data_IF_004671006566
#
_entry.id   IF_004671006566
#
_cell.length_a   1.000
_cell.length_b   1.000
_cell.length_c   1.000
_cell.angle_alpha   90.00
_cell.angle_beta   90.00
_cell.angle_gamma   90.00
#
_symmetry.space_group_name_H-M   'P 1'
#
loop_
_entity.id
_entity.type
_entity.pdbx_description
1 polymer ?
#
# COMPACT_ATOMS: atom_id res chain seq x y z
N UNK A 1 -0.68 22.88 -6.53
CA UNK A 1 -1.89 22.03 -5.60
C UNK A 1 -1.95 21.22 -4.99
N UNK A 2 -2.42 21.19 -4.20
CA UNK A 2 -2.12 20.06 -3.04
C UNK A 2 -3.15 18.69 -3.54
N UNK A 3 -3.09 17.41 -3.02
CA UNK A 3 -4.09 16.72 -2.99
C UNK A 3 -3.97 15.97 -1.87
N UNK A 4 -5.41 15.85 -1.67
CA UNK A 4 -6.43 15.55 -0.28
C UNK A 4 -6.69 13.95 -0.19
N UNK A 5 -6.46 13.07 -0.03
CA UNK A 5 -6.84 12.12 0.41
C UNK A 5 -7.48 11.34 1.87
N UNK A 6 -8.42 10.51 1.68
CA UNK A 6 -9.16 10.20 3.07
C UNK A 6 -9.51 9.10 3.16
N UNK A 7 -9.29 8.20 4.74
CA UNK A 7 -9.13 7.11 4.96
C UNK A 7 -10.56 6.78 6.37
N UNK A 8 -10.84 5.96 6.12
CA UNK A 8 -12.26 5.83 7.16
C UNK A 8 -12.24 4.25 7.29
N UNK A 9 -13.12 3.71 8.59
CA UNK A 9 -13.19 2.15 8.27
C UNK A 9 -14.45 1.94 7.39
N UNK A 10 -14.11 0.98 6.75
CA UNK A 10 -14.92 0.54 5.55
C UNK A 10 -16.53 0.16 5.97
N UNK A 11 -17.30 0.79 4.90
CA UNK A 11 -19.00 0.90 5.26
C UNK A 11 -19.40 1.66 5.93
N UNK A 12 -18.84 2.68 6.80
CA UNK A 12 -18.95 3.83 7.89
C UNK A 12 -19.88 4.78 6.78
N UNK A 13 -19.68 4.97 5.19
CA UNK A 13 -20.26 6.07 4.55
C UNK A 13 -21.20 5.53 3.79
N UNK A 14 -22.77 5.88 3.69
CA UNK A 14 -23.42 6.28 3.19
C UNK A 14 -23.50 7.21 1.47
N UNK A 15 -22.84 8.25 1.80
CA UNK A 15 -22.14 9.15 1.19
C UNK A 15 -21.05 9.21 1.20
N UNK A 16 -19.77 9.47 0.52
CA UNK A 16 -18.67 9.41 0.65
C UNK A 16 -17.67 10.71 0.59
N UNK A 17 -18.62 11.38 -0.60
CA UNK A 17 -18.38 12.92 -0.50
C UNK A 17 -18.57 13.53 0.40
N UNK A 18 -19.72 13.32 0.78
CA UNK A 18 -20.29 14.11 2.39
C UNK A 18 -19.71 13.72 3.22
N UNK A 19 -19.39 12.54 3.16
CA UNK A 19 -18.09 12.43 5.12
C UNK A 19 -16.89 13.29 4.73
N UNK A 20 -16.28 13.19 3.51
CA UNK A 20 -14.99 13.67 3.14
C UNK A 20 -14.96 14.72 3.36
N UNK A 21 -16.04 15.84 2.74
CA UNK A 21 -16.05 17.56 3.05
C UNK A 21 -16.32 17.46 4.62
N UNK A 22 -16.89 16.71 5.22
CA UNK A 22 -17.21 16.62 6.97
C UNK A 22 -15.51 16.24 7.76
N UNK A 23 -14.60 15.48 7.12
CA UNK A 23 -13.63 15.04 7.61
C UNK A 23 -12.30 16.01 7.45
N UNK A 24 -12.32 16.83 6.29
CA UNK A 24 -12.12 17.98 5.70
C UNK A 24 -12.24 19.66 6.61
N UNK A 25 -13.38 19.50 7.49
CA UNK A 25 -13.50 20.53 8.16
C UNK A 25 -13.23 20.11 9.78
N UNK A 26 -12.34 18.85 9.73
CA UNK A 26 -12.28 18.11 11.30
C UNK A 26 -13.55 17.72 12.12
N UNK A 27 -15.02 17.10 11.13
CA UNK A 27 -15.62 16.87 11.81
C UNK A 27 -15.62 15.62 11.28
N UNK A 28 -15.43 14.15 12.28
CA UNK A 28 -15.84 12.99 12.16
C UNK A 28 -17.32 12.31 13.16
N UNK A 29 -18.49 13.28 12.88
CA UNK A 29 -19.63 12.92 13.57
C UNK A 29 -19.80 11.72 12.07
N UNK A 30 -20.54 10.66 13.52
CA UNK A 30 -21.03 9.19 12.12
C UNK A 30 -19.31 8.15 12.23
N UNK A 31 -18.44 8.71 12.67
CA UNK A 31 -17.71 7.50 12.97
C UNK A 31 -17.13 7.15 14.19
N UNK A 32 -17.37 5.96 14.70
CA UNK A 32 -17.00 5.75 15.77
C UNK A 32 -15.17 5.48 15.89
N UNK A 33 -14.56 5.30 16.97
CA UNK A 33 -12.73 5.36 16.78
C UNK A 33 -12.75 3.82 16.66
N UNK A 34 -12.16 3.65 15.84
CA UNK A 34 -11.58 1.80 15.05
C UNK A 34 -9.69 2.04 15.17
N UNK A 35 -9.44 0.86 15.78
CA UNK A 35 -8.22 0.80 16.53
C UNK A 35 -7.71 0.36 15.18
N UNK A 36 -8.03 0.08 14.06
CA UNK A 36 -7.02 -0.37 12.69
C UNK A 36 -7.35 0.94 11.75
N UNK A 37 -7.47 2.22 12.40
CA UNK A 37 -7.37 3.57 11.92
C UNK A 37 -5.98 3.59 12.33
N UNK A 38 -5.44 3.77 13.78
CA UNK A 38 -4.55 4.02 14.57
C UNK A 38 -2.89 3.44 14.07
N UNK A 39 -3.72 1.88 13.65
CA UNK A 39 -2.84 1.00 12.87
C UNK A 39 -1.94 1.41 11.60
N UNK A 40 -2.74 1.74 10.59
CA UNK A 40 -2.49 2.36 9.36
C UNK A 40 -1.76 3.50 9.63
N UNK A 41 -2.23 4.45 10.69
CA UNK A 41 -1.69 5.72 10.78
C UNK A 41 -0.40 5.74 10.63
N UNK A 42 -0.15 4.65 11.87
CA UNK A 42 0.96 4.16 12.60
C UNK A 42 2.09 3.39 11.29
N UNK A 43 1.42 2.83 10.56
CA UNK A 43 2.10 1.83 9.19
C UNK A 43 2.76 3.29 8.28
N UNK A 44 1.69 3.88 8.15
CA UNK A 44 1.88 5.09 7.31
C UNK A 44 3.36 6.01 7.87
N UNK A 45 3.36 6.05 9.08
CA UNK A 45 4.58 7.28 8.97
C UNK A 45 5.85 6.42 9.66
N UNK A 46 5.77 5.24 9.88
CA UNK A 46 6.46 4.15 9.97
C UNK A 46 7.84 4.01 8.19
N UNK A 47 6.73 3.72 7.23
CA UNK A 47 7.52 3.67 6.07
C UNK A 47 7.70 5.30 5.21
N UNK A 48 6.79 5.96 5.59
CA UNK A 48 6.81 7.43 5.21
C UNK A 48 6.98 8.40 6.52
N UNK A 49 7.95 8.49 7.40
CA UNK A 49 8.58 9.35 8.16
C UNK A 49 8.04 10.96 8.44
N UNK A 50 7.94 11.11 6.88
CA UNK A 50 7.99 12.58 6.48
C UNK A 50 6.60 13.22 6.08
N UNK A 51 5.34 12.27 6.06
CA UNK A 51 4.22 12.79 5.80
C UNK A 51 3.90 13.01 7.51
N UNK A 52 4.18 13.30 8.68
CA UNK A 52 4.54 13.09 9.60
C UNK A 52 3.00 14.96 9.94
N UNK A 53 3.75 15.50 8.89
CA UNK A 53 3.17 17.49 9.12
C UNK A 53 1.88 17.33 8.06
N UNK A 54 1.94 16.54 7.44
CA UNK A 54 1.00 15.82 6.29
C UNK A 54 -0.50 15.38 6.10
N UNK A 55 -0.31 14.48 7.68
CA UNK A 55 -1.58 13.68 8.20
C UNK A 55 -2.24 14.51 8.92
N UNK A 56 -3.85 14.38 8.79
CA UNK A 56 -4.82 14.96 9.69
C UNK A 56 -5.51 13.48 9.99
N UNK A 57 -6.17 14.04 11.54
CA UNK A 57 -6.20 15.03 11.87
C UNK A 57 -4.48 15.19 12.55
N UNK A 58 -4.02 16.33 12.81
CA UNK A 58 -2.46 16.87 13.08
C UNK A 58 -2.37 16.20 14.22
N UNK A 59 -1.30 15.62 14.43
CA UNK A 59 -0.80 14.79 15.85
C UNK A 59 -0.40 15.34 17.00
N UNK A 60 -1.05 16.53 17.38
CA UNK A 60 -0.92 17.67 18.56
C UNK A 60 -1.92 16.71 19.77
N UNK A 61 -2.25 15.11 19.67
CA UNK A 61 -2.93 14.65 20.59
C UNK A 61 -1.66 13.96 21.49
N UNK A 62 -0.15 14.58 21.68
CA UNK A 62 0.30 14.16 22.45
C UNK A 62 1.49 15.15 22.67
N UNK A 63 0.84 16.32 22.87
CA UNK A 63 1.59 17.59 23.99
C UNK A 63 1.44 18.61 23.79
N UNK A 64 1.15 19.14 22.90
CA UNK A 64 1.17 20.53 22.27
C UNK A 64 -0.07 21.31 21.79
N UNK A 65 -0.87 21.95 22.99
CA UNK A 65 -1.94 22.86 22.84
C UNK A 65 -2.30 23.60 21.51
N UNK A 66 -3.41 23.31 20.73
CA UNK A 66 -4.34 23.91 19.84
C UNK A 66 -5.51 24.09 21.05
N UNK A 67 -5.61 25.18 21.18
CA UNK A 67 -7.07 25.73 22.71
C UNK A 67 -8.45 25.08 21.88
N UNK A 68 -8.49 24.50 21.04
CA UNK A 68 -9.84 24.81 19.96
C UNK A 68 -10.06 23.18 18.94
N UNK A 69 -8.76 22.03 19.03
CA UNK A 69 -9.07 21.00 18.52
C UNK A 69 -9.94 19.77 19.02
N UNK A 70 -10.83 19.29 18.49
CA UNK A 70 -11.11 18.34 19.35
C UNK A 70 -10.62 17.03 19.42
N UNK A 71 -10.18 17.16 20.20
CA UNK A 71 -8.61 15.60 20.91
C UNK A 71 -9.17 14.35 20.87
N UNK A 72 -8.76 13.37 20.02
CA UNK A 72 -9.50 11.84 19.71
C UNK A 72 -10.45 11.44 19.10
N UNK A 73 -9.39 12.55 17.69
CA UNK A 73 -10.36 11.91 15.83
C UNK A 73 -8.96 11.27 15.88
N UNK A 74 -8.20 11.40 16.26
CA UNK A 74 -6.93 9.95 14.96
C UNK A 74 -7.33 8.62 15.22
N UNK A 75 -8.12 7.82 16.02
CA UNK A 75 -8.56 6.99 15.70
C UNK A 75 -9.72 6.48 15.11
N UNK A 76 -10.40 7.59 14.57
CA UNK A 76 -11.68 7.68 13.43
C UNK A 76 -11.47 7.94 11.97
N UNK A 77 -10.30 8.61 11.62
CA UNK A 77 -10.36 8.79 9.96
C UNK A 77 -8.55 9.35 10.16
N UNK A 78 -8.03 9.25 8.77
CA UNK A 78 -6.69 9.68 8.27
C UNK A 78 -7.24 10.50 7.24
N UNK A 79 -6.77 11.87 7.34
CA UNK A 79 -6.58 12.31 5.89
C UNK A 79 -4.97 12.99 5.73
N UNK A 80 -5.03 12.87 4.17
CA UNK A 80 -3.50 13.38 3.87
C UNK A 80 -3.76 14.57 2.93
N UNK A 81 -3.05 15.84 3.05
CA UNK A 81 -2.84 16.76 2.20
C UNK A 81 -1.16 16.58 1.41
N UNK A 82 -1.09 15.96 0.54
CA UNK A 82 0.09 15.51 -0.51
C UNK A 82 0.43 16.71 -1.53
N UNK A 83 1.80 17.06 -1.65
CA UNK A 83 2.00 17.81 -2.35
C UNK A 83 1.76 17.35 -3.77
N UNK A 84 1.25 17.90 -5.42
CA UNK A 84 0.98 17.46 -6.57
C UNK A 84 2.31 17.11 -6.59
N UNK A 85 1.91 15.71 -7.49
CA UNK A 85 3.03 14.68 -8.09
C UNK A 85 3.90 13.80 -7.03
N UNK A 86 3.07 13.40 -5.87
CA UNK A 86 3.49 12.55 -5.05
C UNK A 86 3.53 11.37 -5.58
N UNK A 87 4.34 10.53 -5.29
CA UNK A 87 4.81 8.92 -5.83
C UNK A 87 4.46 8.32 -5.11
N UNK A 88 3.31 7.08 -5.67
CA UNK A 88 3.01 6.11 -4.83
C UNK A 88 1.25 6.45 -3.92
N UNK A 89 0.35 7.35 -4.41
CA UNK A 89 -0.76 7.44 -4.44
C UNK A 89 -1.33 5.98 -4.30
N UNK A 90 -0.98 5.06 -5.08
CA UNK A 90 -1.59 3.52 -5.02
C UNK A 90 -1.40 2.82 -3.89
N UNK A 91 -0.21 3.04 -3.40
CA UNK A 91 0.48 2.38 -2.20
C UNK A 91 -0.58 2.37 -0.85
N UNK A 92 -0.75 4.02 -0.68
CA UNK A 92 -1.57 4.23 1.09
C UNK A 92 -3.37 3.43 0.42
N UNK A 93 -3.85 3.65 -0.78
CA UNK A 93 -5.06 2.62 -1.34
C UNK A 93 -4.80 1.09 -0.72
N UNK A 94 -4.00 0.35 -1.44
CA UNK A 94 -3.74 -0.85 -1.00
C UNK A 94 -3.08 -1.31 0.45
N UNK A 95 -2.66 -0.08 0.91
CA UNK A 95 -2.30 -0.32 2.65
C UNK A 95 -3.50 0.00 3.54
N UNK A 96 -4.70 0.91 3.17
CA UNK A 96 -5.98 0.95 3.77
C UNK A 96 -6.68 -0.32 3.55
N UNK A 97 -6.57 -0.50 2.35
CA UNK A 97 -7.34 -2.09 1.95
C UNK A 97 -7.16 -3.21 2.94
N UNK A 98 -5.67 -3.44 3.13
CA UNK A 98 -4.85 -4.11 3.77
C UNK A 98 -5.49 -3.52 5.20
N UNK A 99 -5.26 -2.77 6.09
CA UNK A 99 -6.31 -2.39 7.33
C UNK A 99 -7.88 -2.27 7.13
N UNK A 100 -8.27 -3.13 6.11
CA UNK A 100 -10.27 -2.87 5.97
C UNK A 100 -10.60 -1.38 6.30
N UNK A 101 -9.96 -0.64 5.80
CA UNK A 101 -10.41 0.84 5.56
C UNK A 101 -10.73 1.02 4.22
N UNK A 102 -11.64 2.01 3.98
CA UNK A 102 -12.40 2.87 2.65
C UNK A 102 -11.09 3.89 2.47
N UNK A 103 -10.45 4.09 0.82
CA UNK A 103 -9.97 4.78 0.67
C UNK A 103 -10.54 6.27 -0.45
N UNK A 104 -10.74 7.35 -0.44
CA UNK A 104 -11.67 8.04 -0.82
C UNK A 104 -10.78 9.74 -1.51
N UNK A 105 -10.51 9.71 -2.56
CA UNK A 105 -10.04 10.63 -3.90
C UNK A 105 -10.96 11.81 -3.93
N UNK A 106 -11.31 12.81 -3.19
CA UNK A 106 -12.16 13.48 -4.21
C UNK A 106 -12.03 14.42 -4.75
N UNK A 107 -10.82 14.01 -5.64
CA UNK A 107 -10.50 14.83 -6.89
C UNK A 107 -10.74 14.49 -8.15
N UNK A 108 -10.94 12.83 -7.65
CA UNK A 108 -11.37 12.24 -9.11
C UNK A 108 -12.81 11.35 -9.00
N UNK A 109 -13.66 11.72 -7.58
CA UNK A 109 -14.52 11.62 -6.61
C UNK A 109 -14.85 10.07 -6.58
N UNK A 110 -13.37 9.18 -6.19
CA UNK A 110 -13.04 7.89 -6.49
C UNK A 110 -13.01 7.21 -4.87
N UNK A 111 -13.96 6.37 -4.39
CA UNK A 111 -13.72 5.22 -3.39
C UNK A 111 -13.20 3.83 -3.75
N UNK A 112 -11.94 3.61 -3.07
CA UNK A 112 -12.05 2.40 -3.02
C UNK A 112 -12.01 1.61 -1.82
N UNK A 113 -12.96 0.66 -2.27
CA UNK A 113 -13.26 0.03 -0.55
C UNK A 113 -12.14 -1.07 -0.72
N UNK A 114 -11.83 -1.97 0.53
CA UNK A 114 -11.37 -3.24 1.46
C UNK A 114 -12.46 -4.24 0.17
N UNK A 115 -11.80 -5.09 -0.91
CA UNK A 115 -12.26 -6.36 -1.54
C UNK A 115 -13.11 -7.06 0.06
N UNK A 116 -14.09 -7.18 -0.33
CA UNK A 116 -14.95 -8.28 1.05
C UNK A 116 -14.10 -9.49 0.88
N UNK A 117 -13.03 -9.66 2.11
CA UNK A 117 -12.53 -10.78 2.63
C UNK A 117 -13.64 -11.32 3.02
N UNK A 118 -13.98 -12.79 2.80
CA UNK A 118 -15.25 -13.51 3.51
C UNK A 118 -14.47 -13.31 4.69
N UNK A 119 -15.93 -13.51 5.81
CA UNK A 119 -15.60 -13.89 7.26
C UNK A 119 -14.96 -14.91 7.47
N UNK A 120 -13.15 -14.77 8.01
CA UNK A 120 -12.59 -16.22 8.96
C UNK A 120 -13.12 -17.16 9.23
N UNK A 121 -13.75 -18.14 7.71
CA UNK A 121 -13.56 -19.45 7.58
C UNK A 121 -12.09 -19.78 6.83
N UNK A 122 -11.13 -20.39 7.73
CA UNK A 122 -9.75 -20.82 7.43
C UNK A 122 -8.91 -20.49 6.74
N UNK A 123 -7.83 -19.40 7.50
CA UNK A 123 -6.68 -18.85 7.73
C UNK A 123 -5.81 -20.61 7.19
N UNK A 124 -5.86 -21.22 6.24
CA UNK A 124 -5.41 -22.65 5.44
C UNK A 124 -5.42 -22.39 4.53
N UNK A 125 -4.43 -21.82 3.19
CA UNK A 125 -4.27 -21.95 1.54
C UNK A 125 -4.98 -21.09 0.88
N UNK A 126 -4.30 -19.89 0.04
CA UNK A 126 -4.75 -19.49 -0.89
C UNK A 126 -4.21 -18.33 -1.80
N UNK A 127 -3.59 -17.09 -1.48
CA UNK A 127 -3.48 -16.36 -2.17
C UNK A 127 -1.85 -15.74 -1.82
N UNK A 128 -0.81 -16.92 -1.81
CA UNK A 128 0.51 -16.67 -1.46
C UNK A 128 0.98 -15.93 -2.72
N UNK A 129 0.89 -15.70 -3.97
CA UNK A 129 0.64 -15.47 -5.07
C UNK A 129 -0.16 -14.16 -5.95
N UNK A 130 0.62 -13.26 -6.22
CA UNK A 130 0.50 -12.60 -7.10
C UNK A 130 0.78 -12.31 -8.73
N UNK A 131 0.01 -12.11 -9.64
CA UNK A 131 0.15 -12.10 -11.02
C UNK A 131 0.11 -10.98 -11.89
N UNK A 132 1.00 -10.76 -13.02
CA UNK A 132 0.44 -8.93 -13.50
C UNK A 132 1.20 -9.64 -15.10
N UNK A 133 1.25 -8.37 -15.49
CA UNK A 133 1.99 -8.06 -16.39
C UNK A 133 2.56 -6.47 -16.36
N UNK A 134 3.49 -6.36 -16.04
CA UNK A 134 4.10 -4.54 -16.83
C UNK A 134 4.64 -4.72 -18.18
N UNK A 135 5.21 -3.52 -18.64
CA UNK A 135 5.65 -2.76 -19.86
C UNK A 135 7.39 -3.03 -19.45
N UNK A 136 8.09 -3.40 -20.30
CA UNK A 136 9.75 -3.19 -20.05
C UNK A 136 10.31 -2.17 -19.05
N UNK A 137 9.77 -0.98 -19.87
CA UNK A 137 10.81 0.06 -19.06
C UNK A 137 9.87 0.41 -17.65
N UNK A 138 8.96 -0.32 -17.14
CA UNK A 138 8.28 -0.13 -16.01
C UNK A 138 8.59 -1.30 -14.81
N UNK A 139 9.19 -2.11 -15.61
CA UNK A 139 10.03 -2.87 -14.73
C UNK A 139 10.75 -2.92 -13.37
N UNK A 140 11.80 -1.99 -13.47
CA UNK A 140 12.46 -0.96 -12.35
C UNK A 140 11.49 -0.31 -11.85
N UNK A 141 10.93 0.49 -12.18
CA UNK A 141 9.79 1.15 -11.35
C UNK A 141 8.97 0.43 -10.08
N UNK A 142 8.28 -0.82 -10.89
CA UNK A 142 7.54 -1.91 -10.20
C UNK A 142 8.36 -2.03 -8.69
N UNK A 143 9.63 -2.82 -9.39
CA UNK A 143 10.77 -3.45 -8.25
C UNK A 143 10.95 -2.78 -6.93
N UNK A 144 11.43 -1.37 -7.23
CA UNK A 144 11.45 -0.39 -6.52
C UNK A 144 9.81 0.15 -5.66
N UNK A 145 9.09 0.31 -6.06
CA UNK A 145 8.03 0.21 -5.41
C UNK A 145 7.40 -1.31 -4.42
N UNK A 146 7.57 -2.27 -5.07
CA UNK A 146 7.47 -3.05 -4.27
C UNK A 146 8.58 -3.68 -3.27
N UNK A 147 9.95 -3.24 -3.74
CA UNK A 147 10.95 -2.69 -1.84
C UNK A 147 10.15 -2.04 -1.37
N UNK A 148 10.04 -0.82 -1.83
CA UNK A 148 10.01 0.05 -0.28
C UNK A 148 8.64 -0.20 0.41
N UNK A 149 7.84 -0.96 -0.18
CA UNK A 149 6.18 -1.31 0.31
C UNK A 149 6.83 -2.84 1.15
N UNK A 150 7.94 -3.26 1.32
CA UNK A 150 8.45 -4.22 2.35
C UNK A 150 9.76 -3.97 2.87
N UNK A 151 9.86 -2.39 2.88
CA UNK A 151 11.16 -2.09 3.88
C UNK A 151 12.52 -2.64 3.19
N UNK A 152 12.79 -3.19 1.69
CA UNK A 152 14.24 -3.35 1.00
C UNK A 152 14.60 -2.49 0.62
N UNK A 153 16.22 -1.84 0.71
CA UNK A 153 16.75 -0.88 0.44
C UNK A 153 17.27 -1.77 -1.28
N UNK A 154 16.26 -1.05 -1.75
CA UNK A 154 16.62 -1.07 -3.68
C UNK A 154 17.86 -0.23 -3.92
N UNK A 155 18.32 -0.62 -4.87
CA UNK A 155 19.63 0.01 -5.19
C UNK A 155 19.85 0.32 -6.35
N UNK A 156 21.36 0.79 -7.09
CA UNK A 156 21.73 0.40 -8.30
C UNK A 156 22.11 -0.88 -8.82
N UNK A 157 22.66 -1.83 -7.95
CA UNK A 157 23.40 -3.14 -7.77
C UNK A 157 22.06 -3.92 -8.21
N UNK A 158 21.08 -3.50 -7.72
CA UNK A 158 19.85 -4.33 -8.19
C UNK A 158 19.37 -4.06 -9.92
N UNK A 159 19.48 -2.83 -10.10
CA UNK A 159 19.27 -2.40 -11.21
C UNK A 159 20.26 -2.90 -12.54
N UNK A 160 21.73 -3.41 -12.03
CA UNK A 160 22.39 -3.86 -12.63
C UNK A 160 22.12 -5.60 -12.96
N UNK A 161 21.65 -6.12 -11.85
CA UNK A 161 21.53 -7.26 -11.72
C UNK A 161 19.99 -7.83 -12.79
N UNK A 162 19.46 -6.57 -13.14
CA UNK A 162 18.27 -6.88 -14.01
C UNK A 162 18.83 -6.51 -15.38
N UNK A 163 19.92 -6.39 -15.63
CA UNK A 163 20.42 -5.69 -17.07
C UNK A 163 20.44 -6.99 -17.56
N UNK A 164 20.22 -7.30 -18.90
CA UNK A 164 19.96 -8.70 -19.47
C UNK A 164 19.76 -9.38 -19.09
N UNK A 165 18.99 -9.75 -17.97
CA UNK A 165 18.22 -10.87 -17.01
C UNK A 165 17.25 -11.57 -17.83
N UNK A 166 16.73 -10.58 -18.35
CA UNK A 166 15.56 -11.01 -19.25
C UNK A 166 15.52 -11.17 -20.65
N UNK A 167 16.40 -11.16 -21.04
CA UNK A 167 16.80 -11.56 -22.80
C UNK A 167 17.01 -13.41 -23.02
N UNK A 168 17.05 -13.98 -21.63
CA UNK A 168 16.73 -15.25 -21.73
C UNK A 168 15.68 -16.21 -21.52
N UNK A 169 14.92 -14.94 -20.85
CA UNK A 169 13.39 -15.67 -20.62
C UNK A 169 12.32 -15.69 -21.30
N UNK A 170 11.14 -16.43 -21.15
CA UNK A 170 9.86 -16.77 -21.93
C UNK A 170 9.26 -16.72 -21.07
N UNK A 171 7.91 -16.52 -20.66
CA UNK A 171 6.71 -16.78 -19.97
C UNK A 171 5.57 -17.81 -20.23
N UNK A 172 5.83 -18.76 -21.74
CA UNK A 172 5.50 -20.07 -22.09
C UNK A 172 6.15 -20.60 -21.21
N UNK A 173 7.65 -20.63 -21.27
CA UNK A 173 8.63 -21.94 -20.77
C UNK A 173 8.16 -21.70 -18.83
N UNK A 174 7.80 -22.66 -18.07
CA UNK A 174 8.38 -22.51 -16.75
C UNK A 174 9.49 -22.59 -16.10
N UNK A 175 10.31 -22.67 -16.85
CA UNK A 175 12.00 -22.68 -16.43
C UNK A 175 12.60 -21.65 -16.58
N UNK A 176 11.99 -21.05 -17.51
CA UNK A 176 12.54 -19.93 -18.05
C UNK A 176 12.35 -18.37 -17.49
N UNK A 177 11.27 -18.44 -16.28
CA UNK A 177 11.50 -17.39 -15.68
C UNK A 177 12.80 -17.17 -14.71
N UNK A 178 13.12 -15.35 -14.67
CA UNK A 178 14.09 -14.95 -14.08
C UNK A 178 13.62 -14.57 -12.52
N UNK A 179 14.26 -15.30 -11.68
CA UNK A 179 13.47 -15.34 -10.19
C UNK A 179 14.67 -14.29 -9.05
N UNK A 180 13.95 -13.16 -8.73
CA UNK A 180 14.39 -12.16 -8.11
C UNK A 180 14.31 -11.94 -6.47
N UNK A 181 14.91 -12.15 -5.72
CA UNK A 181 14.93 -12.45 -3.79
C UNK A 181 14.84 -11.26 -3.69
N UNK A 182 13.92 -10.65 -2.82
CA UNK A 182 13.51 -9.23 -2.12
C UNK A 182 13.65 -9.67 -0.58
N UNK A 183 15.09 -9.48 0.03
CA UNK A 183 15.17 -9.50 1.36
C UNK A 183 14.78 -8.60 2.74
N UNK A 184 12.97 -8.18 1.90
CA UNK A 184 12.38 -7.52 2.67
C UNK A 184 11.61 -7.91 4.07
N UNK A 185 10.52 -7.20 4.80
CA UNK A 185 9.54 -7.87 5.67
C UNK A 185 8.35 -7.46 4.88
N UNK A 186 8.06 -8.81 4.78
CA UNK A 186 8.31 -9.63 4.52
C UNK A 186 8.76 -10.39 3.06
N UNK A 187 10.02 -11.35 3.16
CA UNK A 187 10.48 -11.79 1.83
C UNK A 187 9.91 -11.96 0.82
N UNK A 188 9.66 -11.61 -0.25
CA UNK A 188 9.41 -12.03 -1.26
C UNK A 188 10.26 -12.47 -2.60
N UNK A 189 9.57 -12.93 -3.24
CA UNK A 189 10.21 -13.99 -4.43
C UNK A 189 9.77 -13.30 -6.04
N UNK A 190 10.41 -12.15 -6.52
CA UNK A 190 9.63 -11.75 -7.83
C UNK A 190 10.08 -12.88 -9.29
N UNK A 191 9.15 -13.36 -10.10
CA UNK A 191 9.60 -13.73 -11.02
C UNK A 191 8.71 -13.02 -12.64
N UNK A 192 10.10 -13.29 -13.17
CA UNK A 192 10.04 -12.31 -14.52
C UNK A 192 9.92 -13.08 -15.87
N UNK A 193 9.36 -12.81 -16.30
CA UNK A 193 9.55 -13.68 -17.74
C UNK A 193 8.99 -12.55 -19.15
N UNK A 194 9.70 -12.78 -20.04
CA UNK A 194 9.15 -11.90 -21.68
C UNK A 194 8.36 -12.53 -22.07
N UNK A 195 7.20 -11.99 -22.64
CA UNK A 195 6.40 -12.21 -23.60
C UNK A 195 6.74 -12.27 -25.03
N UNK A 196 6.42 -13.65 -25.14
CA UNK A 196 7.58 -13.57 -26.81
C UNK A 196 6.13 -12.84 -27.83
N UNK A 197 7.39 -11.95 -28.63
CA UNK A 197 6.12 -11.19 -29.77
C UNK A 197 5.36 -10.01 -29.02
N UNK A 198 5.36 -9.73 -27.65
CA UNK A 198 4.68 -8.32 -27.13
C UNK A 198 6.32 -7.57 -26.15
N UNK A 199 5.78 -6.54 -26.37
CA UNK A 199 6.23 -5.65 -25.61
C UNK A 199 6.30 -5.81 -23.78
N UNK A 200 5.79 -6.74 -23.43
CA UNK A 200 5.65 -6.91 -21.99
C UNK A 200 6.05 -8.14 -20.95
N UNK A 201 6.17 -7.29 -20.14
CA UNK A 201 7.01 -8.54 -18.95
C UNK A 201 5.96 -8.80 -17.88
N UNK A 202 5.42 -10.96 -17.95
CA UNK A 202 4.93 -11.35 -17.07
C UNK A 202 5.65 -10.96 -15.52
N UNK A 203 4.87 -10.99 -14.55
CA UNK A 203 5.33 -11.15 -13.08
C UNK A 203 4.58 -11.76 -12.28
N UNK A 204 5.28 -12.80 -11.70
CA UNK A 204 4.73 -13.35 -10.44
C UNK A 204 5.48 -13.15 -9.03
N UNK A 205 4.77 -12.53 -8.24
CA UNK A 205 5.44 -12.07 -6.83
C UNK A 205 4.95 -13.28 -5.75
N UNK A 206 5.84 -13.81 -4.72
CA UNK A 206 5.29 -15.20 -4.17
C UNK A 206 5.54 -14.49 -2.88
N UNK A 207 5.23 -14.71 -1.60
CA UNK A 207 5.59 -14.51 -0.28
C UNK A 207 6.39 -15.90 0.25
N UNK A 208 7.47 -15.77 0.81
CA UNK A 208 9.05 -16.56 0.92
C UNK A 208 8.29 -16.52 2.37
N UNK A 209 7.49 -17.64 3.05
CA UNK A 209 7.97 -17.62 4.73
C UNK A 209 8.95 -18.93 4.89
N UNK A 210 9.91 -18.02 5.51
CA UNK A 210 10.79 -18.58 6.67
C UNK A 210 9.43 -19.25 7.46
N UNK A 211 9.86 -20.30 7.87
CA UNK A 211 9.34 -21.46 9.15
C UNK A 211 10.25 -21.25 9.87
N UNK A 212 9.98 -20.41 10.50
CA UNK A 212 10.48 -20.21 12.33
C UNK A 212 10.15 -21.23 12.93
N UNK A 213 10.90 -22.57 13.09
CA UNK A 213 10.70 -23.49 13.74
C UNK A 213 10.70 -23.11 15.13
N UNK A 214 9.53 -23.35 15.99
CA UNK A 214 9.50 -23.22 17.37
C UNK A 214 10.61 -24.68 17.79
N UNK A 215 11.80 -23.75 18.45
CA UNK A 215 12.24 -25.04 19.47
C UNK A 215 11.79 -25.16 20.64
N UNK A 216 11.39 -26.64 20.50
CA UNK A 216 11.05 -27.44 21.90
C UNK A 216 12.00 -27.22 23.08
#
# INVERSE_FOLDING_TARGET
>A
MSYDLYFWPSGAAEDPRQLADRLADESADGLGPDPRVLAFRAEVLRRWPDLADMIAPWHDDLGWRQPWGHTGLADRFVGMTLPHGWEGLSAFAVLASAHGLDSYDPQSDQLVSPRPQPPNEAVRDGVTRVEGWVTEEHVVRLLRQISASIGYAYDDLDEAALTGALDDTNDETVDRWFEYPLAGTPTLVVRLAQSPGSAVVSVAVKAAWIWCWPYE
#
